data_IF_367518470945
#
_entry.id   IF_367518470945
#
_cell.length_a   1.000
_cell.length_b   1.000
_cell.length_c   1.000
_cell.angle_alpha   90.00
_cell.angle_beta   90.00
_cell.angle_gamma   90.00
#
_symmetry.space_group_name_H-M   'P 1'
#
loop_
_entity.id
_entity.type
_entity.pdbx_description
1 polymer ?
#
# COMPACT_ATOMS: atom_id res chain seq x y z
N UNK A 1 -9.60 9.28 -3.01
CA UNK A 1 -8.51 9.24 -2.26
C UNK A 1 -7.58 8.25 -2.12
N UNK A 2 -6.09 8.47 -1.90
CA UNK A 2 -5.21 7.32 -1.16
C UNK A 2 -4.94 8.09 0.46
N UNK A 3 -5.28 6.89 1.12
CA UNK A 3 -4.57 7.18 2.72
C UNK A 3 -3.29 6.94 2.34
N UNK A 4 -2.21 7.09 2.62
CA UNK A 4 -1.10 6.57 3.26
C UNK A 4 -0.65 6.79 4.80
N UNK A 5 0.56 5.69 4.66
CA UNK A 5 1.08 5.80 5.94
C UNK A 5 0.60 4.61 6.70
N UNK A 6 -1.01 4.43 6.49
CA UNK A 6 -2.07 3.27 7.11
C UNK A 6 -1.66 2.36 7.76
N UNK A 7 -1.08 1.76 9.34
CA UNK A 7 -0.47 0.84 9.93
C UNK A 7 -1.17 -0.33 9.75
N UNK A 8 -2.57 0.44 10.34
CA UNK A 8 -3.52 -1.13 11.11
C UNK A 8 -4.95 -0.53 10.68
N UNK A 9 -6.17 -1.64 10.49
CA UNK A 9 -7.08 -1.69 10.14
C UNK A 9 -7.56 -0.70 11.00
N UNK A 10 -7.22 -0.54 12.48
CA UNK A 10 -7.56 0.50 12.62
C UNK A 10 -7.94 2.15 12.80
N UNK A 11 -6.51 1.72 12.45
CA UNK A 11 -6.26 3.56 12.12
C UNK A 11 -7.04 4.20 10.87
N UNK A 12 -6.91 2.86 9.50
CA UNK A 12 -7.79 3.47 8.30
C UNK A 12 -9.18 3.52 8.79
N UNK A 13 -9.78 2.96 9.76
CA UNK A 13 -11.35 3.25 10.21
C UNK A 13 -11.32 4.76 10.53
N UNK A 14 -10.20 5.14 11.91
CA UNK A 14 -10.04 6.29 12.04
C UNK A 14 -9.96 7.70 11.72
N UNK A 15 -9.28 7.29 10.31
CA UNK A 15 -8.95 8.17 9.12
C UNK A 15 -10.33 8.25 8.10
N UNK A 16 -11.22 7.14 7.85
CA UNK A 16 -12.50 7.19 7.63
C UNK A 16 -13.51 8.19 8.22
N UNK A 17 -13.74 8.17 9.52
CA UNK A 17 -14.41 8.84 10.40
C UNK A 17 -14.26 10.27 9.92
N UNK A 18 -13.29 10.31 10.62
CA UNK A 18 -12.61 11.73 10.27
C UNK A 18 -12.92 12.59 9.25
N UNK A 19 -12.63 11.45 7.57
CA UNK A 19 -12.84 12.16 6.60
C UNK A 19 -14.61 12.56 6.69
N UNK A 20 -15.31 11.49 7.50
CA UNK A 20 -16.81 11.40 6.90
C UNK A 20 -17.29 12.55 7.98
N UNK A 21 -16.75 12.99 9.15
CA UNK A 21 -17.02 14.53 9.88
C UNK A 21 -16.80 15.91 9.27
N UNK A 22 -15.83 15.43 7.91
CA UNK A 22 -15.83 16.63 6.95
C UNK A 22 -16.36 16.64 5.73
N UNK A 23 -17.30 15.55 5.77
CA UNK A 23 -18.34 15.16 4.65
C UNK A 23 -17.95 14.96 3.57
N UNK A 24 -16.84 14.12 3.29
CA UNK A 24 -16.15 12.97 2.51
C UNK A 24 -16.32 11.29 2.93
N UNK A 25 -17.48 11.03 2.43
CA UNK A 25 -17.85 9.60 2.72
C UNK A 25 -17.74 8.52 1.57
N UNK A 26 -16.72 7.46 1.80
CA UNK A 26 -16.70 6.55 0.78
C UNK A 26 -18.07 6.25 0.32
N UNK A 27 -18.26 5.94 -0.89
CA UNK A 27 -19.62 6.00 -1.71
C UNK A 27 -20.32 6.33 -2.40
N UNK A 28 -20.28 7.97 -1.11
CA UNK A 28 -20.90 9.12 -1.81
C UNK A 28 -20.15 9.92 -2.94
N UNK A 29 -20.90 10.42 -3.36
CA UNK A 29 -21.06 11.31 -4.94
C UNK A 29 -19.62 10.56 -5.54
N UNK A 30 -19.37 9.43 -5.97
CA UNK A 30 -18.44 8.65 -6.51
C UNK A 30 -16.91 8.39 -5.71
N UNK A 31 -16.78 9.28 -4.23
CA UNK A 31 -15.65 9.28 -4.05
C UNK A 31 -15.45 7.78 -3.45
N UNK A 32 -14.16 7.28 -4.33
CA UNK A 32 -13.29 5.92 -4.20
C UNK A 32 -12.19 6.22 -2.70
N UNK A 33 -12.09 5.52 -2.33
CA UNK A 33 -11.21 5.65 -1.04
C UNK A 33 -9.74 4.38 -1.65
N UNK A 34 -8.57 4.80 -1.46
CA UNK A 34 -7.60 3.61 -1.45
C UNK A 34 -6.45 3.56 -0.34
N UNK A 35 -6.14 2.60 -0.36
CA UNK A 35 -4.97 2.08 0.45
C UNK A 35 -3.30 2.51 -0.13
N UNK A 36 -2.83 2.92 0.06
CA UNK A 36 -1.05 2.97 -0.04
C UNK A 36 -0.72 1.66 0.47
N UNK A 37 -0.41 0.85 -0.64
CA UNK A 37 0.11 -0.67 0.02
C UNK A 37 1.74 -0.40 0.18
N UNK A 38 2.08 -0.26 1.32
CA UNK A 38 3.61 0.22 1.36
C UNK A 38 4.18 -0.03 2.69
N UNK A 39 3.61 -1.04 3.59
CA UNK A 39 3.88 -1.51 4.69
C UNK A 39 3.85 -3.11 4.44
N UNK A 40 4.73 -3.82 5.12
CA UNK A 40 4.08 -5.27 5.75
C UNK A 40 3.06 -5.62 5.65
N UNK A 41 2.87 -4.92 7.14
CA UNK A 41 1.08 -5.21 7.93
C UNK A 41 0.02 -4.82 6.67
N UNK A 42 0.47 -4.21 5.19
CA UNK A 42 -0.92 -3.78 4.49
C UNK A 42 -1.25 -5.12 3.44
N UNK A 43 0.10 -5.69 3.47
CA UNK A 43 -0.19 -7.08 2.27
C UNK A 43 -0.43 -8.24 3.74
N UNK A 44 -0.03 -8.31 4.72
CA UNK A 44 -0.50 -9.76 5.43
C UNK A 44 -2.08 -9.70 5.66
N UNK A 45 -2.39 -8.20 5.80
CA UNK A 45 -3.81 -8.14 6.20
C UNK A 45 -4.91 -7.31 5.02
N UNK A 46 -4.68 -7.34 3.84
CA UNK A 46 -4.87 -7.42 2.45
C UNK A 46 -6.52 -7.10 2.65
N UNK A 47 -6.50 -8.59 2.86
CA UNK A 47 -7.94 -8.43 2.75
C UNK A 47 -9.09 -8.15 3.83
N UNK A 48 -8.44 -7.70 4.97
CA UNK A 48 -9.15 -6.53 6.17
C UNK A 48 -9.21 -5.64 5.82
N UNK A 49 -8.02 -4.62 5.07
CA UNK A 49 -8.17 -3.58 4.46
C UNK A 49 -9.05 -3.28 3.34
N UNK A 50 -9.10 -4.44 2.81
CA UNK A 50 -10.18 -4.21 1.40
C UNK A 50 -11.20 -4.32 1.98
N UNK A 51 -12.40 -4.50 3.13
CA UNK A 51 -13.35 -4.20 3.51
C UNK A 51 -13.38 -2.57 3.68
N UNK A 52 -12.38 -1.73 4.13
CA UNK A 52 -12.37 -0.68 4.30
C UNK A 52 -11.93 0.47 2.98
N UNK A 53 -11.52 -0.16 2.00
CA UNK A 53 -11.08 0.63 0.88
C UNK A 53 -11.67 0.11 -0.73
N UNK A 54 -11.55 0.69 -1.63
CA UNK A 54 -11.97 0.30 -2.49
C UNK A 54 -10.74 -0.19 -3.53
N UNK A 55 -9.54 0.21 -3.22
CA UNK A 55 -8.29 -0.18 -4.28
C UNK A 55 -7.13 0.04 -3.15
N UNK A 56 -6.27 -0.53 -3.81
CA UNK A 56 -4.46 -0.50 -3.42
C UNK A 56 -3.73 -0.05 -4.34
N UNK A 57 -3.22 1.11 -4.00
CA UNK A 57 -1.80 1.36 -4.65
C UNK A 57 -0.20 0.93 -3.86
N UNK A 58 0.18 0.42 -4.44
CA UNK A 58 1.11 -0.29 -3.74
C UNK A 58 2.60 0.34 -4.12
N UNK A 59 2.92 1.04 -3.09
CA UNK A 59 3.87 2.00 -2.61
C UNK A 59 5.58 1.17 -2.75
N UNK A 60 5.94 0.75 -4.05
CA UNK A 60 7.10 0.13 -4.10
C UNK A 60 8.54 0.45 -3.33
N UNK A 61 8.69 1.53 -3.22
CA UNK A 61 9.78 2.45 -2.66
C UNK A 61 9.56 1.99 -1.17
N UNK A 62 8.55 2.45 -0.41
CA UNK A 62 8.76 2.24 1.39
C UNK A 62 8.45 0.37 1.34
N UNK A 63 7.40 -0.29 0.79
CA UNK A 63 7.60 -1.53 1.12
C UNK A 63 9.22 -2.12 0.88
N UNK A 64 9.56 -1.86 -0.63
CA UNK A 64 10.83 -2.49 -0.20
C UNK A 64 11.88 -2.11 0.82
N UNK A 65 11.94 -0.60 1.32
CA UNK A 65 12.64 -0.17 2.61
C UNK A 65 12.19 -1.54 4.03
N UNK A 66 10.87 -1.14 4.13
CA UNK A 66 10.51 -2.10 5.16
C UNK A 66 10.61 -3.34 5.16
N UNK A 67 10.31 -4.02 3.84
CA UNK A 67 10.74 -5.33 3.64
C UNK A 67 12.13 -5.63 3.63
N UNK A 68 12.98 -5.08 3.51
CA UNK A 68 14.64 -5.44 3.35
C UNK A 68 15.07 -4.84 4.82
N UNK A 69 14.65 -3.99 5.01
CA UNK A 69 15.03 -3.40 6.92
C UNK A 69 15.85 -2.27 6.35
N UNK A 70 16.30 -1.50 5.34
CA UNK A 70 17.02 -0.44 4.54
C UNK A 70 16.68 0.68 4.43
N UNK A 71 17.57 1.47 4.87
CA UNK A 71 17.40 3.38 4.68
C UNK A 71 18.03 3.80 3.29
N UNK A 72 16.96 3.87 2.23
CA UNK A 72 17.33 3.94 0.72
C UNK A 72 18.42 5.78 0.69
N UNK A 73 17.89 6.51 1.90
CA UNK A 73 18.79 7.79 1.68
C UNK A 73 19.70 7.43 2.44
N UNK A 74 20.54 6.52 3.59
CA UNK A 74 21.54 6.27 3.83
C UNK A 74 22.57 5.52 3.26
N UNK A 75 23.69 5.89 2.77
CA UNK A 75 24.87 5.43 2.48
C UNK A 75 25.54 4.14 2.40
N UNK A 76 24.98 3.89 3.29
CA UNK A 76 25.72 2.90 4.16
C UNK A 76 24.91 1.37 3.89
N UNK A 77 23.41 1.80 3.92
CA UNK A 77 22.89 0.74 3.32
C UNK A 77 21.94 0.64 2.02
N UNK A 78 21.57 1.72 1.35
CA UNK A 78 21.42 2.03 0.07
C UNK A 78 21.30 1.27 -1.28
N UNK A 79 22.59 0.27 -0.73
CA UNK A 79 23.50 -0.13 -2.08
C UNK A 79 22.57 -2.05 -1.95
N UNK A 80 22.13 -1.76 -0.72
CA UNK A 80 20.90 -3.09 -0.66
C UNK A 80 19.87 -3.01 -1.03
N UNK A 81 19.09 -1.56 -1.70
CA UNK A 81 17.74 -1.38 -1.60
C UNK A 81 17.56 -1.34 -3.52
N UNK A 82 16.68 -3.25 -3.17
CA UNK A 82 16.43 -3.31 -5.06
C UNK A 82 14.94 -3.93 -4.95
N UNK A 83 14.22 -3.07 -5.38
CA UNK A 83 12.52 -3.58 -5.61
C UNK A 83 12.57 -4.83 -6.28
N UNK A 84 14.04 -5.73 -7.20
CA UNK A 84 13.74 -6.74 -7.76
C UNK A 84 14.10 -8.13 -6.64
N UNK A 85 14.24 -7.56 -5.46
CA UNK A 85 14.81 -8.62 -4.78
C UNK A 85 13.35 -9.59 -4.40
N UNK A 86 13.72 -11.18 -4.21
CA UNK A 86 13.33 -12.19 -4.39
C UNK A 86 11.87 -11.48 -3.27
N UNK A 87 12.35 -11.19 -1.88
CA UNK A 87 11.37 -10.75 -0.87
C UNK A 87 10.60 -9.94 -1.49
N UNK A 88 10.55 -9.22 -2.09
CA UNK A 88 10.35 -7.87 -2.61
C UNK A 88 9.24 -8.11 -3.75
N UNK A 89 9.91 -8.88 -4.21
CA UNK A 89 9.07 -9.48 -5.19
C UNK A 89 7.81 -10.23 -5.02
N UNK A 90 8.10 -11.34 -4.35
CA UNK A 90 6.76 -11.97 -3.29
C UNK A 90 6.28 -11.35 -2.45
N UNK A 91 6.36 -10.20 -2.08
CA UNK A 91 5.51 -9.69 -1.23
C UNK A 91 4.39 -8.67 -1.93
N UNK A 92 5.14 -8.39 -2.75
CA UNK A 92 4.14 -7.35 -4.09
C UNK A 92 2.94 -8.25 -4.60
N UNK A 93 3.48 -9.39 -5.05
CA UNK A 93 2.87 -10.55 -5.61
C UNK A 93 1.57 -10.93 -4.75
N UNK A 94 1.80 -11.06 -3.63
CA UNK A 94 1.16 -11.57 -2.23
C UNK A 94 -0.12 -10.26 -2.04
N UNK A 95 0.47 -9.00 -2.14
CA UNK A 95 -0.20 -7.82 -2.21
C UNK A 95 -1.81 -7.82 -3.61
N UNK A 96 -1.02 -8.09 -4.91
CA UNK A 96 -1.65 -8.50 -5.73
C UNK A 96 -2.92 -9.19 -5.85
N UNK A 97 -2.32 -10.35 -4.83
CA UNK A 97 -2.98 -11.98 -5.17
C UNK A 97 -4.60 -11.43 -4.10
N UNK A 98 -3.75 -11.08 -3.26
CA UNK A 98 -5.03 -10.51 -1.90
C UNK A 98 -5.54 -9.53 -2.64
N UNK A 99 -5.65 -8.17 -3.62
CA UNK A 99 -6.29 -7.42 -4.09
C UNK A 99 -7.27 -7.76 -4.72
N UNK A 100 -7.32 -9.48 -5.71
CA UNK A 100 -7.48 -9.55 -6.74
C UNK A 100 -8.85 -10.53 -5.73
N UNK A 101 -8.44 -11.31 -4.85
CA UNK A 101 -9.36 -12.16 -3.98
C UNK A 101 -10.15 -11.42 -3.15
N UNK A 102 -10.38 -10.73 -3.10
CA UNK A 102 -11.03 -9.74 -2.46
C UNK A 102 -12.03 -8.59 -3.48
N UNK A 103 -11.92 -8.50 -4.74
CA UNK A 103 -12.79 -8.17 -5.98
C UNK A 103 -12.03 -6.63 -5.98
N UNK A 104 -10.72 -6.10 -5.75
CA UNK A 104 -10.36 -4.91 -5.26
C UNK A 104 -9.36 -4.08 -6.53
N UNK A 105 -9.49 -3.14 -6.72
CA UNK A 105 -8.17 -2.80 -7.77
C UNK A 105 -7.27 -2.54 -7.19
N UNK A 106 -6.03 -3.29 -8.02
CA UNK A 106 -4.64 -2.66 -7.61
C UNK A 106 -3.62 -2.18 -8.43
N UNK A 107 -3.05 -1.12 -8.46
CA UNK A 107 -2.18 -0.35 -9.40
C UNK A 107 -0.75 -0.55 -8.35
N UNK A 108 0.43 -0.16 -9.00
CA UNK A 108 1.44 0.14 -8.19
C UNK A 108 2.14 1.70 -8.96
N UNK A 109 2.91 2.35 -7.37
CA UNK A 109 2.99 3.49 -7.81
C UNK A 109 4.88 3.01 -6.89
N UNK A 110 5.80 4.50 -7.83
CA UNK A 110 7.05 4.29 -7.23
C UNK A 110 8.25 4.74 -8.63
N UNK A 111 9.38 4.31 -8.33
CA UNK A 111 10.14 4.22 -9.45
C UNK A 111 10.65 2.72 -10.21
N UNK A 112 9.94 1.92 -9.58
CA UNK A 112 10.36 0.48 -9.96
C UNK A 112 9.95 0.70 -11.64
N UNK A 113 8.64 1.13 -11.88
CA UNK A 113 7.64 0.82 -12.96
C UNK A 113 8.13 1.61 -13.80
N UNK A 114 8.96 2.88 -13.57
CA UNK A 114 9.56 3.90 -14.33
C UNK A 114 11.25 3.17 -15.00
N UNK A 115 11.85 2.71 -14.12
CA UNK A 115 13.36 2.32 -14.02
C UNK A 115 13.33 0.95 -14.61
N UNK A 116 12.72 0.30 -14.13
CA UNK A 116 12.29 -1.46 -14.92
C UNK A 116 10.99 -1.62 -15.85
N UNK A 117 11.03 -0.94 -16.68
CA UNK A 117 9.40 -1.34 -17.47
C UNK A 117 8.76 -2.58 -18.14
#
# INVERSE_FOLDING_TARGET
MVCSVCRTVQEGRRVLDEMARHGLRRGERGLEVYLMCEIPSNVLLAEEFAAICDGFSIGSNDLTQLTLGVDRDSDLVAPLFDERNPAVMQIIAMAIQAAKRAGRKVGICGQAPSDYP
#
